data_IF_068805432402
#
_entry.id   IF_068805432402
#
_cell.length_a   1.000
_cell.length_b   1.000
_cell.length_c   1.000
_cell.angle_alpha   90.00
_cell.angle_beta   90.00
_cell.angle_gamma   90.00
#
_symmetry.space_group_name_H-M   'P 1'
#
loop_
_entity.id
_entity.type
_entity.pdbx_description
1 polymer ?
#
# COMPACT_ATOMS: atom_id res chain seq x y z
N UNK A 1 -38.98 -0.81 27.26
CA UNK A 1 -37.45 -2.36 26.54
C UNK A 1 -37.20 -1.34 25.39
N UNK A 2 -36.03 -0.37 26.00
CA UNK A 2 -35.33 0.27 24.65
C UNK A 2 -34.23 -0.53 24.33
N UNK A 3 -34.09 -1.03 22.70
CA UNK A 3 -32.93 -1.89 22.31
C UNK A 3 -32.31 -0.86 22.34
N UNK A 4 -30.84 -1.46 22.93
CA UNK A 4 -29.30 -0.27 22.26
C UNK A 4 -29.28 -0.61 20.77
N UNK A 5 -29.33 0.10 20.20
CA UNK A 5 -29.20 -0.19 18.70
C UNK A 5 -27.16 -0.42 18.87
N UNK A 6 -26.71 -1.29 18.66
CA UNK A 6 -25.08 -1.22 18.51
C UNK A 6 -25.01 -0.61 17.96
N UNK A 7 -24.65 0.99 17.33
CA UNK A 7 -24.41 1.10 16.21
C UNK A 7 -22.76 0.34 16.32
N UNK A 8 -22.43 0.18 15.00
CA UNK A 8 -21.09 -0.62 15.15
C UNK A 8 -20.42 0.85 14.71
N UNK A 9 -19.77 0.79 15.91
CA UNK A 9 -18.20 2.14 15.53
C UNK A 9 -17.49 1.44 14.50
N UNK A 10 -17.11 2.20 13.66
CA UNK A 10 -15.97 2.29 12.89
C UNK A 10 -15.13 2.05 13.45
N UNK A 11 -14.31 0.74 13.46
CA UNK A 11 -13.22 0.29 14.16
C UNK A 11 -11.95 1.56 13.72
N UNK A 12 -11.85 2.46 14.51
CA UNK A 12 -10.58 3.69 14.40
C UNK A 12 -9.56 2.64 14.63
N UNK A 13 -8.46 2.70 14.05
CA UNK A 13 -6.84 2.30 14.34
C UNK A 13 -6.23 2.93 15.58
N UNK A 14 -5.87 2.63 16.59
CA UNK A 14 -4.98 3.44 17.35
C UNK A 14 -3.65 3.68 16.60
N UNK A 15 -3.59 4.66 17.60
CA UNK A 15 -1.92 5.77 17.23
C UNK A 15 -0.69 4.30 17.02
N UNK A 16 -0.23 3.82 16.44
CA UNK A 16 1.31 3.07 16.36
C UNK A 16 2.11 3.50 17.15
N UNK A 17 3.18 2.54 17.90
CA UNK A 17 4.50 3.02 18.79
C UNK A 17 5.57 3.67 17.82
N UNK A 18 5.93 4.76 18.59
CA UNK A 18 7.15 5.32 17.48
C UNK A 18 8.14 4.59 17.55
N UNK A 19 8.96 4.94 16.48
CA UNK A 19 10.15 4.11 16.03
C UNK A 19 11.54 4.81 15.98
N UNK A 20 11.25 6.07 16.03
CA UNK A 20 12.45 7.41 15.96
C UNK A 20 11.79 8.78 16.49
N UNK A 21 12.94 9.82 16.87
CA UNK A 21 12.62 10.73 17.48
C UNK A 21 11.22 11.46 16.89
N UNK A 22 11.33 11.55 15.28
CA UNK A 22 10.50 12.27 14.21
C UNK A 22 8.97 11.65 14.56
N UNK A 23 8.71 10.45 14.72
CA UNK A 23 7.43 9.78 14.88
C UNK A 23 6.76 9.82 16.13
N UNK A 24 8.07 10.16 17.42
CA UNK A 24 7.75 10.14 18.67
C UNK A 24 7.06 11.40 18.83
N UNK A 25 7.80 12.32 18.61
CA UNK A 25 6.81 13.73 18.45
C UNK A 25 5.53 14.23 17.71
N UNK A 26 5.54 13.52 16.64
CA UNK A 26 4.11 13.12 15.66
C UNK A 26 2.82 12.61 16.33
N UNK A 27 3.80 11.32 16.99
CA UNK A 27 2.78 10.58 18.02
C UNK A 27 1.73 11.51 18.91
N UNK A 28 2.75 11.99 19.65
CA UNK A 28 2.55 12.61 20.99
C UNK A 28 1.52 13.84 20.60
N UNK A 29 1.79 14.34 19.50
CA UNK A 29 1.26 15.61 19.16
C UNK A 29 -0.26 15.37 18.87
N UNK A 30 -0.53 14.14 17.96
CA UNK A 30 -2.05 14.07 18.09
C UNK A 30 -2.39 13.07 18.63
N UNK A 31 -2.09 12.56 19.90
CA UNK A 31 -2.74 12.02 20.77
C UNK A 31 -2.89 13.14 21.95
N UNK A 32 -2.20 13.64 22.36
CA UNK A 32 -2.23 15.39 23.08
C UNK A 32 -3.91 16.19 22.52
N UNK A 33 -3.74 16.07 21.43
CA UNK A 33 -4.53 16.92 20.32
C UNK A 33 -4.18 18.40 20.58
N UNK A 34 -2.64 18.64 20.72
CA UNK A 34 -1.64 19.68 21.18
C UNK A 34 -1.15 19.75 20.63
N UNK A 35 -0.37 21.24 20.11
CA UNK A 35 0.78 21.67 19.19
C UNK A 35 2.06 21.54 20.33
N UNK A 36 3.08 20.92 19.36
CA UNK A 36 4.30 21.28 20.50
C UNK A 36 4.67 22.62 21.33
N UNK A 37 4.92 22.68 22.47
CA UNK A 37 5.15 24.28 23.03
C UNK A 37 5.88 25.07 22.37
N UNK A 38 6.92 24.23 22.01
CA UNK A 38 8.39 24.86 21.24
C UNK A 38 8.36 24.57 19.54
N UNK A 39 7.96 25.70 18.85
CA UNK A 39 7.82 24.85 17.11
C UNK A 39 8.84 25.22 17.00
N UNK A 40 10.26 25.67 17.10
CA UNK A 40 11.60 25.15 16.80
C UNK A 40 12.30 24.20 17.15
N UNK A 41 11.53 23.48 18.47
CA UNK A 41 12.24 22.27 18.67
C UNK A 41 12.06 21.24 17.71
N UNK A 42 10.75 21.12 17.44
CA UNK A 42 9.76 20.21 16.38
C UNK A 42 10.23 20.27 15.00
N UNK A 43 10.49 21.82 14.50
CA UNK A 43 12.02 21.88 13.43
C UNK A 43 12.92 21.23 13.49
N UNK A 44 14.11 21.61 14.80
CA UNK A 44 15.20 20.41 14.39
C UNK A 44 15.27 19.49 14.29
N UNK A 45 14.37 18.83 15.36
CA UNK A 45 13.55 17.34 15.51
C UNK A 45 13.82 16.73 13.51
N UNK A 46 12.71 17.68 13.01
CA UNK A 46 12.31 17.30 11.70
C UNK A 46 13.65 17.51 10.42
N UNK A 47 14.52 18.48 10.94
CA UNK A 47 15.76 18.86 10.32
C UNK A 47 16.94 17.70 10.36
N UNK A 48 16.90 17.59 11.48
CA UNK A 48 17.60 16.28 11.83
C UNK A 48 17.49 14.49 11.31
N UNK A 49 16.37 14.15 11.24
CA UNK A 49 15.51 13.41 10.65
C UNK A 49 15.59 13.23 9.23
N UNK A 50 15.40 14.28 8.25
CA UNK A 50 15.91 14.81 7.32
C UNK A 50 17.38 14.67 6.63
N UNK A 51 18.16 14.94 7.72
CA UNK A 51 19.58 15.02 7.80
C UNK A 51 20.28 13.29 7.84
N UNK A 52 20.09 12.48 8.55
CA UNK A 52 20.24 11.00 8.35
C UNK A 52 20.14 10.27 7.25
N UNK A 53 21.58 10.01 7.29
CA UNK A 53 22.35 9.72 5.81
C UNK A 53 21.33 8.00 5.54
N UNK A 54 20.53 7.79 6.35
CA UNK A 54 20.30 6.25 6.50
C UNK A 54 19.25 6.16 4.93
N UNK A 55 19.18 5.23 3.88
CA UNK A 55 18.27 4.83 3.04
C UNK A 55 16.29 4.90 3.47
N UNK A 56 15.95 6.50 2.89
CA UNK A 56 14.79 6.41 3.45
C UNK A 56 13.77 4.92 3.11
N UNK A 57 14.06 4.05 2.33
CA UNK A 57 13.04 3.57 1.97
C UNK A 57 13.30 1.92 3.12
N UNK A 58 14.23 1.97 4.60
CA UNK A 58 14.30 1.54 5.62
C UNK A 58 14.76 2.32 6.86
N UNK A 59 14.23 3.50 6.58
CA UNK A 59 13.79 4.80 7.28
C UNK A 59 12.57 4.37 8.34
N UNK A 60 12.95 3.53 9.76
CA UNK A 60 11.74 3.09 10.13
C UNK A 60 11.28 4.33 11.05
N UNK A 61 12.06 5.34 11.26
CA UNK A 61 11.25 7.09 12.08
C UNK A 61 10.22 7.54 10.91
N UNK A 62 11.03 7.42 9.39
CA UNK A 62 10.46 8.25 8.14
C UNK A 62 9.00 7.70 7.68
N UNK A 63 9.13 6.54 7.42
CA UNK A 63 8.06 5.91 7.28
C UNK A 63 6.61 5.31 7.86
N UNK A 64 7.31 5.43 9.01
CA UNK A 64 6.24 5.28 10.17
C UNK A 64 5.62 7.10 10.29
N UNK A 65 6.18 8.07 10.22
CA UNK A 65 5.83 9.41 10.36
C UNK A 65 4.73 9.36 9.03
N UNK A 66 5.57 9.13 7.62
CA UNK A 66 5.23 9.17 6.61
C UNK A 66 3.32 8.44 6.35
N UNK A 67 3.02 7.41 6.86
CA UNK A 67 2.27 6.14 7.04
C UNK A 67 0.72 7.14 8.08
N UNK A 68 1.40 7.83 9.33
CA UNK A 68 0.47 8.28 10.11
C UNK A 68 0.08 9.49 9.59
N UNK A 69 1.00 10.13 8.57
CA UNK A 69 0.22 11.63 8.15
C UNK A 69 -0.41 11.65 7.07
N UNK A 70 -0.28 10.02 6.63
CA UNK A 70 -1.21 9.78 5.15
C UNK A 70 -2.62 9.06 5.73
N UNK A 71 -2.54 8.53 7.24
CA UNK A 71 -3.44 7.73 7.74
C UNK A 71 -4.61 8.78 8.04
N UNK A 72 -4.24 10.29 8.45
CA UNK A 72 -5.14 11.28 8.83
C UNK A 72 -6.16 11.73 7.39
N UNK A 73 -5.82 11.30 6.35
CA UNK A 73 -6.87 11.61 5.04
C UNK A 73 -7.73 10.40 4.61
N UNK A 74 -6.95 9.19 5.46
CA UNK A 74 -8.39 8.00 5.09
C UNK A 74 -9.25 7.66 6.44
N UNK A 75 -8.62 6.81 7.64
CA UNK A 75 -9.89 6.58 8.49
C UNK A 75 -9.15 7.53 9.64
N UNK A 76 -8.25 7.87 9.80
CA UNK A 76 -7.47 8.80 10.76
C UNK A 76 -7.50 7.23 12.37
N UNK A 77 -7.07 8.03 13.41
CA UNK A 77 -7.24 7.43 14.51
C UNK A 77 -7.98 7.74 15.43
N UNK A 78 -8.23 6.18 16.47
CA UNK A 78 -8.64 6.78 17.63
C UNK A 78 -8.25 7.86 18.87
N UNK A 79 -9.38 8.33 18.87
CA UNK A 79 -9.35 9.55 19.48
C UNK A 79 -8.14 10.87 19.44
N UNK A 80 -8.14 10.60 17.66
CA UNK A 80 -6.92 11.90 17.16
C UNK A 80 -8.37 12.67 16.58
N UNK A 81 -7.99 14.44 16.50
CA UNK A 81 -9.17 14.88 16.10
C UNK A 81 -9.11 14.95 14.52
N UNK A 82 -10.51 15.76 13.62
CA UNK A 82 -10.27 15.68 12.45
C UNK A 82 -9.88 16.81 12.02
N UNK A 83 -9.50 17.58 13.11
CA UNK A 83 -8.74 19.08 12.54
C UNK A 83 -7.75 18.75 12.30
N UNK A 84 -6.40 17.81 12.47
CA UNK A 84 -5.27 17.26 12.00
C UNK A 84 -5.28 17.08 10.52
N UNK A 85 -6.33 16.70 9.90
CA UNK A 85 -5.83 16.33 8.55
C UNK A 85 -5.71 17.50 7.56
N UNK A 86 -6.16 18.44 7.80
CA UNK A 86 -5.44 19.48 6.74
C UNK A 86 -4.95 20.74 7.28
N UNK A 87 -4.38 20.01 8.65
CA UNK A 87 -3.28 21.18 9.63
C UNK A 87 -1.93 21.93 9.07
N UNK A 88 -1.52 22.68 8.28
CA UNK A 88 -0.56 23.55 7.70
C UNK A 88 0.60 22.87 8.26
N UNK A 89 1.23 22.87 9.23
CA UNK A 89 2.47 22.04 9.61
C UNK A 89 2.65 20.92 9.42
N UNK A 90 1.60 20.30 9.54
CA UNK A 90 1.53 18.73 9.03
C UNK A 90 1.53 18.28 7.76
N UNK A 91 1.00 19.53 7.00
CA UNK A 91 1.08 19.30 5.54
C UNK A 91 2.43 19.89 5.05
N UNK A 92 2.81 20.77 5.31
CA UNK A 92 4.47 21.30 5.53
C UNK A 92 5.82 19.95 5.47
N UNK A 93 5.26 19.67 6.98
CA UNK A 93 5.96 17.95 7.06
C UNK A 93 5.98 17.21 6.84
N UNK A 94 4.61 16.82 5.91
CA UNK A 94 4.70 15.65 4.83
C UNK A 94 5.49 16.01 3.09
N UNK A 95 5.22 16.78 3.03
CA UNK A 95 5.50 17.37 1.79
C UNK A 95 7.13 17.10 1.69
N UNK A 96 8.19 17.17 2.64
CA UNK A 96 9.79 17.41 3.41
C UNK A 96 10.04 16.05 2.96
N UNK A 97 9.16 15.04 3.69
CA UNK A 97 9.62 13.58 3.65
C UNK A 97 9.26 13.43 2.44
N UNK A 98 8.08 13.66 1.90
CA UNK A 98 7.69 12.91 0.40
C UNK A 98 8.64 13.17 -1.00
N UNK A 99 9.03 14.87 -0.53
CA UNK A 99 10.14 15.11 -1.60
C UNK A 99 11.77 14.12 -1.24
N UNK A 100 12.01 13.82 -0.24
CA UNK A 100 13.43 12.96 0.35
C UNK A 100 12.69 11.92 -0.68
N UNK A 101 11.73 10.89 -0.52
CA UNK A 101 10.91 9.79 -0.81
C UNK A 101 11.34 9.26 -2.42
N UNK A 102 10.37 10.76 -3.32
CA UNK A 102 10.29 10.58 -4.56
C UNK A 102 11.50 11.18 -5.20
N UNK A 103 12.76 11.58 -4.81
CA UNK A 103 14.14 12.05 -5.31
C UNK A 103 14.41 10.79 -4.95
N UNK A 104 15.06 9.83 -3.84
CA UNK A 104 14.85 8.66 -3.94
C UNK A 104 14.25 7.39 -4.63
N UNK A 105 13.45 6.92 -5.00
CA UNK A 105 12.85 5.98 -5.75
C UNK A 105 12.80 6.50 -7.49
N UNK A 106 13.03 7.89 -8.00
CA UNK A 106 13.72 8.35 -9.12
C UNK A 106 14.55 7.87 -9.11
N UNK A 107 16.04 8.19 -8.27
CA UNK A 107 17.56 7.61 -8.34
C UNK A 107 17.67 6.24 -8.49
N UNK A 108 16.70 5.64 -7.52
CA UNK A 108 16.56 3.91 -8.26
C UNK A 108 15.98 3.28 -9.16
N UNK A 109 15.18 4.36 -9.92
CA UNK A 109 14.51 3.51 -11.36
C UNK A 109 14.99 4.01 -12.66
N UNK A 110 15.73 5.44 -12.49
CA UNK A 110 17.27 6.01 -13.89
C UNK A 110 15.82 6.07 -14.82
N UNK A 111 16.13 5.82 -15.84
CA UNK A 111 15.42 5.75 -17.13
C UNK A 111 14.37 5.22 -17.27
N UNK A 112 12.87 5.78 -17.39
CA UNK A 112 11.86 4.96 -17.74
C UNK A 112 11.50 4.94 -19.26
N UNK A 113 11.08 3.67 -19.68
CA UNK A 113 10.40 3.32 -20.88
C UNK A 113 9.32 5.05 -21.66
N UNK A 114 9.91 5.19 -22.87
CA UNK A 114 8.95 6.20 -23.32
C UNK A 114 8.39 5.59 -24.70
N UNK A 115 7.19 5.19 -24.69
CA UNK A 115 6.42 4.71 -25.49
C UNK A 115 5.86 5.38 -26.47
N UNK A 116 5.09 5.31 -27.66
CA UNK A 116 4.33 6.11 -28.60
C UNK A 116 3.17 6.54 -27.54
N UNK A 117 2.61 7.38 -27.63
CA UNK A 117 1.24 7.99 -27.03
C UNK A 117 -0.18 7.31 -27.54
N UNK A 118 0.17 5.92 -27.87
CA UNK A 118 -1.02 4.79 -28.52
C UNK A 118 -0.95 3.71 -27.55
N UNK A 119 -2.45 3.40 -26.71
CA UNK A 119 -2.89 2.57 -25.82
C UNK A 119 -2.90 1.06 -26.16
N UNK A 120 -2.22 1.21 -27.64
CA UNK A 120 -1.35 -0.59 -27.32
C UNK A 120 -0.30 -0.53 -26.87
N UNK A 121 0.65 0.22 -27.40
CA UNK A 121 2.32 0.43 -27.51
C UNK A 121 2.56 0.82 -26.03
N UNK A 122 1.29 1.78 -25.19
CA UNK A 122 1.47 1.63 -23.70
C UNK A 122 1.32 0.78 -23.04
N UNK A 123 0.62 -0.18 -23.43
CA UNK A 123 -0.10 -1.25 -22.89
C UNK A 123 1.25 -2.64 -22.66
N UNK A 124 1.60 -2.65 -24.27
CA UNK A 124 2.74 -3.67 -24.60
C UNK A 124 4.05 -3.34 -23.52
N UNK A 125 4.31 -2.05 -23.51
CA UNK A 125 5.49 -1.83 -22.78
C UNK A 125 5.42 -2.00 -21.07
N UNK A 126 4.19 -1.77 -20.96
CA UNK A 126 3.67 -1.84 -19.27
C UNK A 126 3.63 -3.68 -18.89
N UNK A 127 3.42 -4.61 -20.14
CA UNK A 127 3.56 -6.00 -19.95
C UNK A 127 5.03 -6.41 -19.95
N UNK A 128 5.33 -6.04 -20.80
CA UNK A 128 6.76 -6.45 -20.81
C UNK A 128 7.14 -6.01 -19.24
N UNK A 129 7.41 -4.65 -18.96
CA UNK A 129 7.74 -4.38 -17.42
C UNK A 129 6.87 -5.38 -16.31
N UNK A 130 6.15 -6.39 -16.59
CA UNK A 130 5.39 -6.78 -15.86
C UNK A 130 6.29 -8.09 -15.48
N UNK A 131 6.63 -8.24 -16.48
CA UNK A 131 7.32 -9.71 -16.89
C UNK A 131 8.86 -9.81 -16.73
N UNK A 132 9.44 -8.73 -16.42
CA UNK A 132 10.36 -8.03 -16.35
C UNK A 132 11.04 -8.03 -14.50
N UNK A 133 10.16 -8.75 -13.84
CA UNK A 133 10.20 -8.67 -12.28
C UNK A 133 11.02 -9.30 -12.06
N UNK A 134 12.78 -8.43 -11.56
CA UNK A 134 13.50 -10.01 -11.01
C UNK A 134 13.48 -10.09 -9.35
N UNK A 135 13.80 -11.23 -8.84
CA UNK A 135 13.86 -10.97 -7.67
C UNK A 135 13.49 -12.36 -6.94
N UNK A 136 13.57 -12.74 -6.03
CA UNK A 136 12.64 -14.08 -5.53
C UNK A 136 11.22 -14.04 -5.12
N UNK A 137 10.66 -15.34 -5.77
CA UNK A 137 9.09 -15.48 -6.17
C UNK A 137 8.40 -15.26 -4.29
N UNK A 138 8.19 -14.86 -4.02
CA UNK A 138 7.43 -15.33 -2.46
C UNK A 138 6.30 -15.96 -2.82
N UNK A 139 5.54 -15.66 -3.84
CA UNK A 139 4.37 -16.86 -4.07
C UNK A 139 4.72 -18.08 -4.47
N UNK A 140 5.46 -18.06 -5.22
CA UNK A 140 6.25 -19.51 -5.62
C UNK A 140 6.74 -20.49 -3.95
N UNK A 141 7.62 -19.46 -3.21
CA UNK A 141 7.69 -20.08 -1.80
C UNK A 141 6.65 -20.71 -1.23
N UNK A 142 5.62 -19.72 -0.92
CA UNK A 142 4.36 -19.73 -0.67
C UNK A 142 3.68 -21.03 -0.66
N UNK A 143 4.07 -21.08 -2.26
CA UNK A 143 2.77 -22.20 -2.56
C UNK A 143 3.37 -23.35 -2.57
N UNK A 144 5.13 -23.64 -2.08
CA UNK A 144 5.24 -25.17 -2.08
C UNK A 144 6.46 -25.47 -0.98
N UNK A 145 6.68 -24.36 -0.09
CA UNK A 145 7.59 -24.49 1.30
C UNK A 145 7.07 -23.66 2.48
N UNK A 146 6.38 -22.68 2.48
CA UNK A 146 6.09 -22.04 3.27
C UNK A 146 5.09 -22.43 4.91
N UNK A 147 5.79 -22.49 5.83
CA UNK A 147 5.47 -23.03 7.12
C UNK A 147 4.25 -22.31 7.34
N UNK A 148 3.01 -22.34 8.44
CA UNK A 148 2.15 -21.63 8.75
C UNK A 148 2.67 -19.99 9.10
N UNK A 149 3.42 -19.92 10.13
CA UNK A 149 4.07 -19.02 10.29
C UNK A 149 4.54 -18.45 9.27
N UNK A 150 5.31 -18.57 8.41
CA UNK A 150 5.68 -17.77 7.48
C UNK A 150 4.23 -17.09 6.68
N UNK A 151 3.36 -17.86 6.12
CA UNK A 151 2.16 -17.91 5.66
C UNK A 151 1.36 -16.43 6.62
N UNK A 152 0.97 -16.79 7.87
CA UNK A 152 0.78 -15.43 8.87
C UNK A 152 1.42 -14.29 8.96
N UNK A 153 3.00 -14.29 8.88
CA UNK A 153 3.89 -13.00 8.27
C UNK A 153 4.04 -12.66 7.42
N UNK A 154 3.18 -13.48 5.88
CA UNK A 154 2.86 -13.08 4.94
C UNK A 154 1.52 -11.95 4.55
N UNK A 155 0.85 -12.23 5.59
CA UNK A 155 -0.55 -11.72 5.40
C UNK A 155 -0.44 -10.76 6.31
N UNK A 156 0.41 -10.53 7.48
CA UNK A 156 0.62 -9.29 8.19
C UNK A 156 1.41 -8.34 7.70
N UNK A 157 2.41 -8.65 6.75
CA UNK A 157 3.02 -7.89 5.73
C UNK A 157 1.87 -7.28 4.35
N UNK A 158 1.09 -7.74 4.36
CA UNK A 158 0.21 -7.65 3.42
C UNK A 158 -1.23 -6.87 4.00
N UNK A 159 -1.53 -6.90 5.18
CA UNK A 159 -2.59 -6.35 5.75
C UNK A 159 -2.70 -4.80 6.16
N UNK A 160 -1.49 -4.40 5.99
CA UNK A 160 -1.41 -2.40 5.80
C UNK A 160 -1.44 -1.97 4.48
N UNK A 161 -1.83 -2.91 3.31
CA UNK A 161 -2.68 -2.56 2.22
C UNK A 161 -4.04 -2.96 2.28
N UNK A 162 -4.05 -4.21 2.00
CA UNK A 162 -5.04 -5.28 1.37
C UNK A 162 -6.59 -5.27 2.28
N UNK A 163 -6.30 -4.57 3.39
CA UNK A 163 -7.51 -4.31 4.48
C UNK A 163 -8.05 -2.77 4.33
N UNK A 164 -7.45 -2.40 3.25
CA UNK A 164 -7.93 -1.04 2.08
C UNK A 164 -7.93 -0.74 1.33
N UNK A 165 -7.64 -2.46 0.91
CA UNK A 165 -7.75 -2.22 -0.74
C UNK A 165 -8.84 -1.47 -1.41
N UNK A 166 -8.30 -0.88 -2.69
CA UNK A 166 -8.55 -0.18 -3.46
C UNK A 166 -8.90 1.44 -2.97
N UNK A 167 -9.13 1.86 -2.01
CA UNK A 167 -8.94 3.57 -0.97
C UNK A 167 -8.07 4.24 -1.82
N UNK A 168 -6.97 4.05 -1.77
CA UNK A 168 -5.39 4.85 -2.38
C UNK A 168 -5.98 5.53 -3.92
N UNK A 169 -6.22 4.32 -4.53
CA UNK A 169 -6.37 4.69 -6.20
C UNK A 169 -7.96 5.30 -6.64
N UNK A 170 -8.81 5.40 -5.44
CA UNK A 170 -10.06 6.12 -5.76
C UNK A 170 -10.08 7.68 -5.41
N UNK A 171 -9.12 8.16 -4.88
CA UNK A 171 -8.33 9.52 -4.86
C UNK A 171 -8.35 9.89 -6.75
N UNK A 172 -7.90 8.59 -7.39
CA UNK A 172 -7.52 9.54 -8.95
C UNK A 172 -9.07 9.66 -9.55
N UNK A 173 -9.90 8.88 -9.05
CA UNK A 173 -10.97 9.31 -9.90
C UNK A 173 -11.42 10.51 -10.19
N UNK A 174 -11.59 11.86 -9.15
CA UNK A 174 -11.69 12.68 -9.67
C UNK A 174 -10.98 13.80 -10.30
N UNK A 175 -9.71 13.36 -10.63
CA UNK A 175 -8.68 13.77 -11.58
C UNK A 175 -8.66 13.23 -12.89
N UNK A 176 -9.13 12.12 -13.13
CA UNK A 176 -9.36 11.86 -14.48
C UNK A 176 -10.84 11.99 -15.66
N UNK A 177 -10.49 11.89 -16.57
CA UNK A 177 -12.07 12.07 -17.54
C UNK A 177 -11.52 11.14 -18.36
N UNK A 178 -12.85 10.83 -19.37
CA UNK A 178 -13.46 10.25 -20.43
C UNK A 178 -13.01 8.92 -20.40
N UNK A 179 -12.10 7.86 -21.11
CA UNK A 179 -11.82 6.64 -21.04
C UNK A 179 -11.38 5.91 -20.08
N UNK A 180 -10.05 6.69 -19.48
CA UNK A 180 -9.41 6.27 -18.51
C UNK A 180 -10.01 6.32 -17.14
N UNK A 181 -11.50 7.64 -17.06
CA UNK A 181 -12.02 7.42 -16.05
C UNK A 181 -12.84 6.19 -15.74
N UNK A 182 -13.73 6.01 -16.42
CA UNK A 182 -14.38 4.79 -17.22
C UNK A 182 -13.83 3.88 -16.93
N UNK A 183 -12.60 3.13 -17.21
CA UNK A 183 -11.95 2.10 -16.75
C UNK A 183 -11.62 2.22 -15.25
N UNK A 184 -10.75 3.34 -14.62
CA UNK A 184 -10.53 3.38 -13.16
C UNK A 184 -11.82 3.03 -12.27
N UNK A 185 -13.24 3.36 -12.65
CA UNK A 185 -14.29 3.16 -11.97
C UNK A 185 -14.68 1.83 -12.51
N UNK A 186 -14.81 0.84 -13.21
CA UNK A 186 -14.59 -0.74 -13.45
C UNK A 186 -14.26 -1.19 -12.53
N UNK A 187 -12.92 -1.28 -12.79
CA UNK A 187 -12.26 -2.33 -11.97
C UNK A 187 -12.16 -1.09 -10.21
N UNK A 188 -12.59 -0.25 -9.59
CA UNK A 188 -12.87 0.36 -8.02
C UNK A 188 -14.17 -0.28 -7.90
N UNK A 189 -15.14 -0.72 -9.22
CA UNK A 189 -16.25 -1.32 -8.96
C UNK A 189 -16.73 -2.54 -8.40
N UNK A 190 -15.51 -3.37 -9.11
CA UNK A 190 -15.10 -5.02 -8.73
C UNK A 190 -14.39 -4.60 -7.24
N UNK A 191 -13.25 -3.91 -7.09
CA UNK A 191 -12.60 -4.23 -5.76
C UNK A 191 -13.80 -3.77 -4.91
N UNK A 192 -14.85 -3.04 -4.79
CA UNK A 192 -15.40 -2.77 -3.60
C UNK A 192 -17.12 -3.46 -4.01
N UNK A 193 -17.11 -4.96 -4.59
CA UNK A 193 -17.69 -6.09 -4.55
C UNK A 193 -18.87 -5.69 -5.13
N UNK A 194 -19.21 -4.44 -5.89
CA UNK A 194 -20.53 -4.26 -6.72
C UNK A 194 -21.10 -3.71 -5.87
N UNK A 195 -20.41 -2.85 -4.59
CA UNK A 195 -21.30 -2.32 -3.76
C UNK A 195 -21.47 -3.32 -3.10
N UNK A 196 -21.55 -4.36 -2.92
CA UNK A 196 -22.32 -5.16 -1.59
C UNK A 196 -21.43 -5.48 -0.61
N UNK A 197 -22.03 -5.48 0.62
CA UNK A 197 -21.58 -5.76 1.87
C UNK A 197 -21.09 -7.41 1.86
N UNK A 198 -19.97 -7.28 2.25
CA UNK A 198 -19.12 -8.60 2.37
C UNK A 198 -18.38 -9.16 1.56
N UNK A 199 -18.57 -8.69 0.53
CA UNK A 199 -17.43 -8.64 -1.36
C UNK A 199 -16.50 -7.85 -1.57
N UNK A 200 -16.40 -6.93 -0.79
CA UNK A 200 -15.35 -6.14 -1.14
C UNK A 200 -14.19 -6.53 -1.03
N UNK A 201 -12.88 -6.67 -1.88
CA UNK A 201 -11.65 -7.05 -1.70
C UNK A 201 -11.00 -7.20 -0.30
N UNK A 202 -11.12 -6.02 0.59
CA UNK A 202 -10.94 -5.79 1.84
C UNK A 202 -11.54 -7.13 2.74
N UNK A 203 -12.77 -7.27 2.73
CA UNK A 203 -13.45 -7.71 4.04
C UNK A 203 -13.19 -9.52 3.55
N UNK A 204 -13.39 -9.79 2.20
CA UNK A 204 -12.38 -11.27 1.61
C UNK A 204 -10.80 -11.20 2.33
N UNK A 205 -10.43 -10.47 2.19
CA UNK A 205 -9.01 -10.36 2.90
C UNK A 205 -9.00 -11.10 4.49
N UNK A 206 -9.76 -10.13 4.99
CA UNK A 206 -10.24 -9.86 6.57
C UNK A 206 -10.76 -11.09 6.86
N UNK A 207 -11.13 -11.78 5.83
CA UNK A 207 -11.71 -13.37 6.00
C UNK A 207 -10.58 -14.32 6.33
N UNK A 208 -9.60 -14.41 5.28
CA UNK A 208 -8.02 -14.80 4.59
C UNK A 208 -7.76 -14.80 6.58
N UNK A 209 -7.31 -13.72 6.66
CA UNK A 209 -6.86 -13.55 8.22
C UNK A 209 -7.57 -14.09 9.75
N UNK A 210 -8.49 -13.68 9.59
CA UNK A 210 -9.65 -14.73 10.66
C UNK A 210 -9.24 -16.16 10.08
N UNK A 211 -8.88 -16.81 9.25
CA UNK A 211 -9.17 -18.38 8.84
C UNK A 211 -8.06 -18.67 9.32
N UNK A 212 -7.01 -17.57 10.00
CA UNK A 212 -5.73 -18.26 10.18
C UNK A 212 -5.26 -18.15 11.32
N UNK A 213 -6.11 -17.75 12.14
CA UNK A 213 -5.97 -17.13 13.85
C UNK A 213 -4.82 -15.50 13.72
N UNK A 214 -5.71 -14.87 12.65
CA UNK A 214 -4.77 -13.38 13.00
C UNK A 214 -5.87 -12.60 12.87
N UNK A 215 -5.60 -10.84 13.73
CA UNK A 215 -6.80 -10.13 13.90
C UNK A 215 -6.65 -9.52 12.43
N UNK A 216 -7.79 -9.02 11.86
CA UNK A 216 -8.29 -8.45 10.92
C UNK A 216 -8.61 -7.15 10.75
N UNK A 217 -8.73 -6.48 11.86
CA UNK A 217 -8.25 -4.82 11.99
C UNK A 217 -7.55 -4.11 11.32
N UNK A 218 -7.82 -3.27 10.06
CA UNK A 218 -6.61 -2.34 9.79
C UNK A 218 -5.79 -1.60 10.99
N UNK A 219 -4.57 -2.02 10.46
CA UNK A 219 -3.70 -1.15 11.74
C UNK A 219 -3.26 -2.26 12.54
N UNK A 220 -3.93 -3.12 13.00
CA UNK A 220 -3.68 -4.37 13.93
C UNK A 220 -2.56 -5.00 14.34
N UNK A 221 -1.49 -4.72 13.19
CA UNK A 221 0.11 -5.41 12.99
C UNK A 221 0.97 -3.90 12.49
N UNK A 222 0.22 -2.99 12.71
CA UNK A 222 1.76 -1.93 12.20
C UNK A 222 2.48 -1.92 13.26
N UNK A 223 2.87 -2.07 14.61
CA UNK A 223 4.00 -2.07 15.04
C UNK A 223 5.14 -2.89 14.62
N UNK A 224 4.78 -4.17 13.78
CA UNK A 224 5.48 -5.14 13.43
C UNK A 224 5.33 -5.31 11.86
N UNK A 225 5.47 -3.75 11.38
CA UNK A 225 5.47 -3.94 9.29
C UNK A 225 6.65 -3.06 9.51
N UNK A 226 7.84 -3.50 8.94
CA UNK A 226 9.02 -2.96 8.56
C UNK A 226 8.91 -1.76 7.42
N UNK A 227 9.84 -0.92 8.11
CA UNK A 227 10.16 0.62 7.20
C UNK A 227 10.21 0.26 5.44
N UNK A 228 10.45 -0.99 5.04
CA UNK A 228 10.34 -1.38 3.43
C UNK A 228 8.88 -1.73 2.98
N UNK A 229 8.25 -2.54 4.12
CA UNK A 229 6.91 -2.32 3.87
C UNK A 229 5.88 -1.28 4.05
N UNK A 230 6.05 -0.25 4.73
CA UNK A 230 5.51 0.78 4.64
C UNK A 230 5.79 1.64 3.40
N UNK A 231 7.26 1.99 3.23
CA UNK A 231 7.75 2.16 1.92
C UNK A 231 6.49 1.62 0.59
N UNK A 232 6.11 0.45 -0.01
CA UNK A 232 5.51 0.29 -0.52
C UNK A 232 4.09 0.48 -0.15
N UNK A 233 3.92 0.74 0.72
CA UNK A 233 2.17 1.23 0.58
C UNK A 233 2.40 3.01 0.86
N UNK A 234 3.11 3.50 1.38
CA UNK A 234 2.81 4.73 1.43
C UNK A 234 3.32 5.96 0.05
N UNK A 235 4.08 4.87 -0.93
CA UNK A 235 3.61 5.19 -2.34
C UNK A 235 2.52 5.65 -3.27
N UNK A 236 1.36 4.34 -2.88
CA UNK A 236 0.39 4.32 -3.16
C UNK A 236 -0.68 5.73 -2.47
N UNK A 237 -0.38 6.02 -1.38
CA UNK A 237 -0.95 7.24 -0.80
C UNK A 237 -0.01 8.41 -1.35
N UNK A 238 1.00 8.88 -1.63
CA UNK A 238 1.52 9.49 -2.47
C UNK A 238 1.18 9.81 -3.75
N UNK A 239 1.10 9.16 -4.59
CA UNK A 239 0.13 8.89 -5.48
C UNK A 239 -0.83 9.19 -5.52
N UNK A 240 -2.01 8.50 -4.97
CA UNK A 240 -3.32 8.93 -4.13
C UNK A 240 -3.84 10.38 -4.18
N UNK A 241 -2.88 10.93 -3.29
CA UNK A 241 -2.97 12.39 -2.48
C UNK A 241 -2.92 13.48 -3.46
N UNK A 242 -2.37 13.07 -4.47
CA UNK A 242 -1.35 14.37 -5.00
C UNK A 242 -1.56 14.29 -6.45
N UNK A 243 -2.61 15.42 -7.21
CA UNK A 243 -3.09 15.63 -8.46
C UNK A 243 -1.96 15.37 -9.44
N UNK A 244 -0.89 16.18 -9.28
CA UNK A 244 0.31 15.92 -10.04
C UNK A 244 0.92 14.48 -9.97
N UNK A 245 1.12 13.41 -9.70
CA UNK A 245 0.87 11.55 -9.40
C UNK A 245 -0.30 11.02 -10.21
N UNK A 246 -1.43 11.30 -10.69
CA UNK A 246 -2.65 10.84 -11.51
C UNK A 246 -1.81 10.01 -12.32
N UNK A 247 -1.17 10.60 -13.05
CA UNK A 247 -0.39 8.88 -14.08
C UNK A 247 0.54 8.43 -13.34
N UNK A 248 1.08 8.33 -12.05
CA UNK A 248 1.75 7.63 -11.69
C UNK A 248 0.66 6.18 -10.39
N UNK A 249 -0.36 7.46 -10.03
CA UNK A 249 -1.48 6.32 -9.56
C UNK A 249 -2.54 5.48 -10.39
N UNK A 250 -2.83 5.76 -11.66
CA UNK A 250 -2.89 4.73 -13.16
C UNK A 250 -1.83 3.72 -13.35
N UNK A 251 -0.76 4.08 -13.38
CA UNK A 251 0.33 3.56 -13.54
C UNK A 251 0.65 2.33 -12.68
N UNK A 252 0.71 2.41 -11.29
CA UNK A 252 0.42 1.87 -10.41
C UNK A 252 -0.18 0.83 -9.91
N UNK A 253 -1.50 0.95 -10.67
CA UNK A 253 -2.66 0.30 -10.57
C UNK A 253 -2.41 -0.31 -11.77
N UNK A 254 -2.32 -0.02 -12.83
CA UNK A 254 -1.65 -1.17 -14.04
C UNK A 254 -0.90 -2.39 -14.17
N UNK A 255 0.28 -2.37 -13.18
CA UNK A 255 1.08 -3.16 -13.11
C UNK A 255 0.55 -4.17 -11.91
N UNK A 256 -0.45 -3.65 -10.80
CA UNK A 256 -0.57 -4.49 -9.15
C UNK A 256 -1.99 -5.39 -10.19
N UNK A 257 -2.66 -4.68 -11.35
CA UNK A 257 -3.65 -5.83 -12.02
C UNK A 257 -3.01 -6.57 -13.04
N UNK A 258 -1.87 -6.09 -13.31
CA UNK A 258 -0.83 -7.56 -14.59
C UNK A 258 0.07 -8.25 -13.21
N UNK A 259 0.23 -8.32 -12.67
CA UNK A 259 0.99 -9.14 -12.01
C UNK A 259 0.50 -9.56 -10.66
N UNK A 260 -1.13 -9.69 -10.45
CA UNK A 260 -1.49 -10.26 -9.43
C UNK A 260 -2.33 -11.63 -9.46
N UNK A 261 -2.99 -12.10 -10.85
CA UNK A 261 -3.26 -13.24 -11.07
C UNK A 261 -2.78 -14.11 -10.88
N UNK A 262 -1.06 -14.78 -11.26
CA UNK A 262 -0.45 -15.86 -11.09
C UNK A 262 0.08 -15.74 -9.63
N UNK A 263 0.66 -14.80 -9.33
CA UNK A 263 0.59 -15.06 -7.35
C UNK A 263 -0.53 -15.43 -6.87
N UNK A 264 -1.39 -14.67 -7.04
CA UNK A 264 -2.68 -14.86 -6.10
C UNK A 264 -3.08 -16.76 -6.47
N UNK A 265 -3.02 -17.26 -7.82
CA UNK A 265 -3.33 -18.67 -7.66
C UNK A 265 -2.02 -19.70 -7.01
N UNK A 266 -0.73 -18.99 -6.70
CA UNK A 266 -0.16 -19.66 -6.25
C UNK A 266 -0.03 -19.48 -4.42
N UNK A 267 -0.81 -18.59 -3.67
CA UNK A 267 -1.02 -17.91 -2.57
C UNK A 267 -2.29 -19.00 -2.48
N UNK A 268 -3.36 -19.13 -3.10
CA UNK A 268 -4.53 -20.04 -2.73
C UNK A 268 -3.85 -21.35 -2.95
N UNK A 269 -3.31 -22.18 -3.74
CA UNK A 269 -2.49 -23.13 -3.54
C UNK A 269 -1.74 -23.71 -2.06
N UNK A 270 -0.93 -22.44 -1.95
CA UNK A 270 -0.33 -22.74 -0.70
C UNK A 270 -1.29 -22.80 0.71
N UNK A 271 -2.26 -22.06 0.98
CA UNK A 271 -2.96 -22.44 2.13
C UNK A 271 -3.79 -23.25 1.33
N UNK A 272 -3.97 -23.99 0.32
CA UNK A 272 -4.56 -25.60 0.62
C UNK A 272 -3.60 -26.43 0.56
N UNK A 273 -2.68 -26.23 0.34
CA UNK A 273 -1.24 -27.49 0.76
C UNK A 273 -1.59 -27.21 2.08
N UNK A 274 -1.68 -26.26 2.99
CA UNK A 274 -1.60 -26.30 4.67
C UNK A 274 -3.14 -26.62 5.07
N UNK A 275 -4.01 -27.27 4.43
CA UNK A 275 -5.35 -27.69 5.03
C UNK A 275 -6.36 -26.74 4.63
N UNK A 276 -6.35 -25.66 4.65
CA UNK A 276 -7.69 -24.41 4.45
C UNK A 276 -8.57 -24.68 3.39
N UNK A 277 -9.15 -24.55 3.63
CA UNK A 277 -10.55 -24.81 2.77
C UNK A 277 -10.84 -23.63 1.40
N UNK A 278 -11.62 -23.43 0.99
CA UNK A 278 -12.07 -22.12 0.07
C UNK A 278 -12.62 -20.96 0.46
N UNK A 279 -13.13 -21.09 1.78
CA UNK A 279 -13.71 -19.85 2.27
C UNK A 279 -12.26 -19.08 2.64
N UNK A 280 -11.41 -19.36 3.11
CA UNK A 280 -9.63 -18.94 3.60
C UNK A 280 -9.43 -18.70 2.38
N UNK A 281 -9.27 -19.13 1.17
CA UNK A 281 -8.86 -18.84 -0.02
C UNK A 281 -9.76 -17.82 -1.07
N UNK A 282 -10.44 -17.45 -0.91
CA UNK A 282 -11.50 -16.78 -1.38
C UNK A 282 -11.03 -15.59 -2.34
N UNK A 283 -10.62 -14.67 -1.27
CA UNK A 283 -9.62 -13.32 -1.82
C UNK A 283 -8.75 -13.45 -2.72
N UNK A 284 -8.18 -14.70 -2.67
CA UNK A 284 -7.29 -14.75 -3.38
C UNK A 284 -7.67 -15.71 -5.11
N UNK A 285 -8.85 -16.31 -5.08
CA UNK A 285 -9.40 -17.20 -6.09
C UNK A 285 -10.18 -16.07 -6.99
N UNK A 286 -11.05 -15.34 -6.23
CA UNK A 286 -11.14 -13.74 -6.56
C UNK A 286 -10.27 -13.29 -7.51
N UNK A 287 -9.19 -12.82 -7.04
CA UNK A 287 -8.22 -12.13 -8.10
C UNK A 287 -7.53 -12.62 -8.98
N UNK A 288 -7.65 -14.77 -8.91
CA UNK A 288 -7.84 -15.04 -10.04
C UNK A 288 -8.38 -14.99 -11.48
N UNK A 289 -9.85 -14.63 -10.99
CA UNK A 289 -10.75 -14.54 -12.41
C UNK A 289 -11.40 -13.07 -12.05
N UNK A 290 -11.20 -12.08 -11.14
CA UNK A 290 -11.16 -10.77 -12.00
C UNK A 290 -10.38 -10.07 -12.44
N UNK A 291 -8.54 -10.51 -12.07
CA UNK A 291 -7.22 -9.87 -12.95
C UNK A 291 -7.29 -10.35 -14.41
N UNK A 292 -7.62 -11.33 -14.90
CA UNK A 292 -8.19 -11.44 -15.99
C UNK A 292 -8.16 -10.67 -17.22
N UNK A 293 -9.16 -9.67 -16.51
CA UNK A 293 -10.18 -8.94 -17.31
C UNK A 293 -9.52 -7.66 -17.08
N UNK A 294 -8.96 -7.37 -15.90
CA UNK A 294 -9.27 -6.28 -14.95
C UNK A 294 -6.81 -5.78 -15.85
N UNK A 295 -6.25 -6.96 -15.88
CA UNK A 295 -5.40 -6.61 -16.70
C UNK A 295 -5.18 -5.23 -18.18
N UNK A 296 -6.17 -6.02 -19.06
CA UNK A 296 -6.40 -5.22 -20.35
C UNK A 296 -7.34 -3.99 -20.20
N UNK A 297 -7.76 -4.03 -19.14
CA UNK A 297 -9.12 -2.62 -19.37
C UNK A 297 -7.56 -1.39 -18.18
N UNK A 298 -6.97 -2.14 -17.55
CA UNK A 298 -5.86 -1.28 -16.70
C UNK A 298 -4.87 -0.83 -17.70
N UNK A 299 -4.37 -1.54 -18.20
CA UNK A 299 -3.23 -1.58 -19.65
C UNK A 299 -3.60 -0.58 -20.95
N UNK A 300 -4.63 -0.77 -21.16
CA UNK A 300 -4.97 -0.50 -22.52
C UNK A 300 -6.02 0.41 -22.26
N UNK A 301 -7.23 0.82 -21.79
CA UNK A 301 -8.09 1.69 -21.03
C UNK A 301 -8.04 2.77 -20.10
N UNK A 302 -6.93 2.39 -19.36
CA UNK A 302 -6.55 3.04 -17.95
C UNK A 302 -5.57 4.06 -18.15
N UNK A 303 -4.40 3.24 -18.14
CA UNK A 303 -3.13 3.68 -18.69
C UNK A 303 -2.22 4.08 -20.01
N UNK A 304 -3.58 3.10 -20.59
CA UNK A 304 -3.31 3.53 -22.36
C UNK A 304 -3.53 4.53 -22.44
N UNK A 305 -5.17 4.85 -22.36
CA UNK A 305 -5.69 5.62 -22.90
C UNK A 305 -5.46 6.92 -22.20
N UNK A 306 -5.09 7.04 -20.93
CA UNK A 306 -4.80 8.45 -20.35
C UNK A 306 -3.80 9.34 -20.54
N UNK A 307 -2.81 8.08 -21.48
CA UNK A 307 -1.27 8.89 -22.05
C UNK A 307 -2.05 8.93 -23.53
N UNK A 308 -2.93 8.59 -24.12
CA UNK A 308 -3.52 8.94 -25.70
C UNK A 308 -3.94 10.20 -25.41
N UNK A 309 -4.81 10.83 -24.41
CA UNK A 309 -5.63 11.64 -23.93
C UNK A 309 -4.87 12.66 -23.72
N UNK A 310 -3.47 12.54 -22.86
CA UNK A 310 -2.43 13.71 -22.28
C UNK A 310 -1.34 12.96 -22.46
N UNK A 311 -0.48 12.91 -23.81
CA UNK A 311 1.06 12.39 -23.53
C UNK A 311 1.97 12.91 -22.91
N UNK A 312 2.27 13.72 -22.29
CA UNK A 312 2.68 14.35 -21.15
C UNK A 312 3.03 13.63 -19.72
N UNK A 313 1.95 12.38 -19.74
CA UNK A 313 2.40 12.13 -18.66
C UNK A 313 2.76 10.75 -18.65
N UNK A 314 3.30 10.12 -19.83
CA UNK A 314 4.08 9.15 -20.14
C UNK A 314 5.21 8.42 -18.95
N UNK A 315 5.83 9.81 -18.70
CA UNK A 315 6.93 9.26 -17.37
C UNK A 315 6.39 9.52 -16.27
N UNK A 316 4.90 10.08 -15.94
CA UNK A 316 4.34 10.05 -14.87
C UNK A 316 3.89 8.24 -14.96
N UNK A 317 2.99 7.76 -15.73
CA UNK A 317 2.30 6.27 -15.97
C UNK A 317 3.81 5.19 -15.43
N UNK A 318 4.31 5.61 -16.50
CA UNK A 318 5.87 4.42 -15.88
C UNK A 318 6.56 5.02 -14.55
N UNK A 319 6.82 6.15 -14.59
CA UNK A 319 7.39 6.31 -12.86
C UNK A 319 6.36 5.24 -11.75
N UNK A 320 5.44 5.48 -11.94
CA UNK A 320 4.12 4.77 -11.02
C UNK A 320 4.17 3.27 -11.08
N UNK A 321 3.89 2.49 -12.53
CA UNK A 321 4.55 1.39 -12.75
C UNK A 321 5.86 0.95 -12.37
N UNK A 322 6.84 1.46 -12.63
CA UNK A 322 7.88 1.38 -12.20
C UNK A 322 8.54 0.83 -11.00
N UNK A 323 7.95 1.68 -10.11
CA UNK A 323 7.93 1.99 -8.90
C UNK A 323 7.21 0.76 -8.10
N UNK A 324 6.16 0.27 -8.17
CA UNK A 324 5.44 -0.79 -8.07
C UNK A 324 6.44 -2.20 -8.09
N UNK A 325 7.15 -2.51 -9.15
CA UNK A 325 8.29 -3.77 -9.25
C UNK A 325 9.68 -3.15 -8.56
N UNK A 326 10.06 -2.30 -8.25
CA UNK A 326 11.04 -1.68 -7.73
C UNK A 326 10.69 -2.26 -6.01
N UNK A 327 9.49 -1.71 -5.45
CA UNK A 327 9.46 -1.65 -3.64
C UNK A 327 8.55 -3.12 -3.74
N UNK A 328 8.40 -3.52 -4.61
CA UNK A 328 7.37 -5.45 -4.11
C UNK A 328 8.78 -6.38 -4.45
N UNK A 329 9.68 -5.84 -5.48
CA UNK A 329 10.77 -6.82 -5.45
C UNK A 329 11.69 -6.61 -4.12
N UNK A 330 11.77 -5.43 -3.65
CA UNK A 330 12.81 -5.12 -2.18
C UNK A 330 12.12 -5.53 -0.91
N UNK A 331 10.95 -5.76 -1.16
CA UNK A 331 9.66 -6.13 0.38
C UNK A 331 10.10 -7.34 -0.05
N UNK A 332 9.94 -8.18 -1.30
CA UNK A 332 10.47 -9.89 -1.29
C UNK A 332 11.62 -10.60 -1.33
N UNK A 333 12.35 -9.57 -1.26
CA UNK A 333 13.70 -10.02 -1.21
C UNK A 333 13.90 -9.67 0.45
N UNK A 334 13.27 -9.11 1.03
CA UNK A 334 13.25 -9.06 2.70
C UNK A 334 13.18 -10.20 3.36
N UNK A 335 10.96 -10.18 2.94
CA UNK A 335 10.77 -11.69 3.65
C UNK A 335 11.63 -12.65 3.30
N UNK A 336 11.95 -13.07 2.00
CA UNK A 336 12.47 -14.36 1.51
C UNK A 336 14.02 -14.49 2.41
N UNK A 337 14.98 -13.29 2.18
CA UNK A 337 16.29 -13.14 3.15
C UNK A 337 16.20 -13.29 4.39
N UNK A 338 14.89 -13.00 5.14
CA UNK A 338 15.12 -13.23 6.73
C UNK A 338 14.30 -14.85 6.66
N UNK A 339 13.76 -15.54 6.01
CA UNK A 339 13.30 -16.88 6.03
C UNK A 339 13.94 -17.59 5.79
N UNK A 340 14.84 -17.60 4.84
CA UNK A 340 16.13 -18.30 4.34
C UNK A 340 16.81 -18.29 5.58
N UNK A 341 16.98 -17.35 6.22
CA UNK A 341 18.03 -17.19 7.49
C UNK A 341 17.37 -17.65 9.08
N UNK A 342 16.07 -18.30 8.57
CA UNK A 342 15.52 -18.58 9.90
C UNK A 342 14.47 -17.85 10.82
N UNK A 343 14.92 -17.18 10.39
CA UNK A 343 14.38 -15.40 11.02
C UNK A 343 12.71 -14.98 10.45
N UNK A 344 11.88 -14.38 11.78
CA UNK A 344 10.87 -13.97 11.10
C UNK A 344 11.18 -12.46 10.08
N UNK A 345 10.64 -12.04 8.93
CA UNK A 345 10.55 -10.87 8.39
C UNK A 345 9.93 -9.57 9.01
N UNK A 346 9.50 -9.73 10.05
CA UNK A 346 8.33 -9.12 10.89
C UNK A 346 9.36 -8.01 11.95
N UNK A 347 9.15 -6.83 12.44
CA UNK A 347 9.39 -6.58 13.69
C UNK A 347 9.41 -7.18 14.78
N UNK A 348 10.59 -7.28 15.85
CA UNK A 348 9.88 -7.32 17.11
C UNK A 348 9.21 -6.27 17.44
N UNK A 349 8.37 -7.10 18.43
CA UNK A 349 7.78 -6.32 19.27
C UNK A 349 7.92 -6.10 20.80
N UNK A 350 8.57 -4.86 21.42
CA UNK A 350 8.71 -5.38 22.49
C UNK A 350 8.03 -5.28 23.10
N UNK A 351 7.13 -6.39 23.56
CA UNK A 351 5.77 -6.21 24.54
C UNK A 351 6.32 -6.00 25.94
N UNK A 352 6.52 -4.96 26.07
CA UNK A 352 6.25 -4.28 28.01
C UNK A 352 5.11 -5.83 28.39
N UNK A 353 5.59 -6.69 28.84
CA UNK A 353 5.49 -7.55 29.99
C UNK A 353 4.60 -6.93 31.10
N UNK A 354 3.20 -6.19 31.00
CA UNK A 354 2.77 -5.68 32.45
C UNK A 354 1.77 -6.99 32.74
#
# INVERSE_FOLDING_TARGET
LAGKTNVERDIMQDLPTARGPLSEILIKMLASNELPPELNYFEDIVQEALRIDTDIFYSEDLQLALFVLYELHYSGFDQVTDDWEWHPPLLALRNRIEKRFETRLRDALGKLPQPSANAQTVADALFAMSQDATGPSVSSYVARNASLEQVREFLVHKSIYQLKEADPHTWAIPRLSGRAKSALVEIQTDEYGGGIPGRTHAELFARTMQGVDLESDFGAYIDMIPAITLASVNVISLFGLHRRHRGAACGHLAIYEMTSSIPNAKYARGFRRLGFDTGVTAYFDEHVEADAVHEQIAGRDLAGGLIEADPTLVDSVFFGAATVVLLDGLVGQWQMDAWRSGHSSLLAVSRALT
#
